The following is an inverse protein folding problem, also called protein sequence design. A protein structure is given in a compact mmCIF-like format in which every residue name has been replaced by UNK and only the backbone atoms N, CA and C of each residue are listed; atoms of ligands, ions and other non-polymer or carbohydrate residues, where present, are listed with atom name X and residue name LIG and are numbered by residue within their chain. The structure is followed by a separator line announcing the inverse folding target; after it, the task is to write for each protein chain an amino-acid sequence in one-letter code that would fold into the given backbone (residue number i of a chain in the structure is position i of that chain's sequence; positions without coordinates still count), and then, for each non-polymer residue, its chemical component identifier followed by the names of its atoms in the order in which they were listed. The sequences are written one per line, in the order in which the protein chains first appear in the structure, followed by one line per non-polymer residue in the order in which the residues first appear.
data_IF_081506012895
#
_entry.id   IF_081506012895
#
_cell.length_a   1.000
_cell.length_b   1.000
_cell.length_c   1.000
_cell.angle_alpha   90.00
_cell.angle_beta   90.00
_cell.angle_gamma   90.00
#
_symmetry.space_group_name_H-M   'P 1'
#
loop_
_entity.id
_entity.type
_entity.pdbx_description
1 polymer ?
#
# COMPACT_ATOMS: atom_id res chain seq x y z
N UNK A 1 15.66 -21.54 14.00
CA UNK A 1 14.97 -20.92 15.34
C UNK A 1 14.51 -22.34 15.39
N UNK A 2 14.65 -23.00 17.08
CA UNK A 2 14.36 -23.68 17.75
C UNK A 2 12.71 -24.42 17.95
N UNK A 3 12.63 -25.54 17.52
CA UNK A 3 11.00 -25.56 17.47
C UNK A 3 10.53 -25.06 18.56
N UNK A 4 9.39 -24.53 19.04
CA UNK A 4 8.78 -23.92 19.72
C UNK A 4 8.25 -24.94 20.37
N UNK A 5 7.71 -25.19 21.86
CA UNK A 5 7.26 -26.46 22.95
C UNK A 5 5.82 -26.97 22.42
N UNK A 6 5.22 -27.68 22.45
CA UNK A 6 3.98 -28.42 22.21
C UNK A 6 2.99 -27.33 22.83
N UNK A 7 3.19 -27.39 24.35
CA UNK A 7 2.56 -26.55 25.28
C UNK A 7 2.06 -25.08 24.93
N UNK A 8 3.27 -24.28 24.06
CA UNK A 8 2.98 -23.30 23.92
C UNK A 8 1.81 -22.63 22.84
N UNK A 9 2.30 -23.77 21.59
CA UNK A 9 1.17 -24.27 20.29
C UNK A 9 -0.07 -24.34 20.87
N UNK A 10 -0.70 -25.19 21.73
CA UNK A 10 -1.29 -25.19 22.42
C UNK A 10 -2.37 -24.32 23.26
N UNK A 11 -1.23 -23.92 24.18
CA UNK A 11 -2.13 -22.75 24.55
C UNK A 11 -2.72 -21.01 23.45
N UNK A 12 -1.92 -20.82 22.72
CA UNK A 12 -2.28 -20.17 21.76
C UNK A 12 -3.25 -20.28 21.01
N UNK A 13 -3.73 -21.71 20.00
CA UNK A 13 -5.12 -22.76 20.03
C UNK A 13 -6.19 -22.52 20.91
N UNK A 14 -6.19 -22.67 21.98
CA UNK A 14 -6.97 -22.73 23.04
C UNK A 14 -7.22 -21.06 23.50
N UNK A 15 -6.76 -20.49 23.26
CA UNK A 15 -6.90 -18.61 23.84
C UNK A 15 -7.68 -18.17 22.31
N UNK A 16 -6.85 -18.83 20.78
CA UNK A 16 -8.02 -18.45 19.49
C UNK A 16 -9.22 -18.84 19.73
N UNK A 17 -10.08 -19.85 20.78
CA UNK A 17 -11.06 -20.74 20.66
C UNK A 17 -12.18 -19.85 21.51
N UNK A 18 -11.12 -19.36 22.83
CA UNK A 18 -11.53 -18.87 24.05
C UNK A 18 -12.39 -17.75 23.31
N UNK A 19 -11.57 -17.27 22.99
CA UNK A 19 -11.71 -15.16 22.46
C UNK A 19 -12.39 -15.48 20.62
N UNK A 20 -13.42 -16.65 20.34
CA UNK A 20 -14.09 -16.84 19.10
C UNK A 20 -13.42 -16.07 17.80
N UNK A 21 -11.79 -16.31 18.07
CA UNK A 21 -11.18 -16.05 16.79
C UNK A 21 -11.08 -17.07 15.93
N UNK A 22 -11.37 -17.09 14.81
CA UNK A 22 -11.01 -17.78 13.20
C UNK A 22 -9.83 -17.16 12.64
N UNK A 23 -8.92 -18.00 12.24
CA UNK A 23 -7.98 -17.75 11.03
C UNK A 23 -8.46 -17.81 9.21
N UNK A 24 -8.45 -15.95 9.14
CA UNK A 24 -9.30 -16.24 8.08
C UNK A 24 -8.69 -16.12 6.83
N UNK A 25 -7.78 -17.01 6.82
CA UNK A 25 -7.14 -17.43 5.95
C UNK A 25 -5.94 -16.45 5.13
N UNK A 26 -5.50 -16.92 3.92
CA UNK A 26 -4.40 -15.73 3.61
C UNK A 26 -3.84 -16.12 1.86
N UNK A 27 -3.67 -15.41 1.60
CA UNK A 27 -2.51 -15.62 -0.26
C UNK A 27 -1.12 -15.15 0.53
N UNK A 28 -0.39 -15.98 -0.44
CA UNK A 28 1.14 -15.61 -0.05
C UNK A 28 1.77 -16.98 0.67
N UNK A 29 2.81 -16.80 0.90
CA UNK A 29 3.57 -17.87 1.25
C UNK A 29 4.28 -17.81 3.05
N UNK A 30 4.76 -16.81 3.31
CA UNK A 30 5.50 -16.63 4.42
C UNK A 30 5.19 -15.16 4.92
N UNK A 31 5.32 -15.08 6.60
CA UNK A 31 5.02 -13.20 6.93
C UNK A 31 6.51 -13.09 7.25
N UNK A 32 7.76 -13.87 7.41
CA UNK A 32 8.79 -13.61 7.69
C UNK A 32 10.00 -14.40 7.17
N UNK A 33 11.35 -13.72 7.06
CA UNK A 33 12.38 -14.23 6.02
C UNK A 33 13.47 -13.83 6.91
N UNK A 34 14.37 -14.49 7.25
CA UNK A 34 15.73 -14.31 8.02
C UNK A 34 16.69 -13.52 7.10
N UNK A 35 16.53 -12.89 5.85
CA UNK A 35 17.30 -12.59 4.62
C UNK A 35 18.53 -12.87 4.89
N UNK A 36 18.80 -14.23 5.35
CA UNK A 36 20.52 -14.69 4.52
C UNK A 36 20.22 -15.00 3.08
N UNK A 37 21.20 -15.52 2.22
CA UNK A 37 22.06 -15.91 1.18
C UNK A 37 20.67 -17.04 1.11
N UNK A 38 20.30 -18.37 -0.26
CA UNK A 38 19.74 -19.18 0.10
C UNK A 38 19.49 -20.12 0.58
N UNK A 39 21.16 -21.01 0.70
CA UNK A 39 21.47 -21.75 0.98
C UNK A 39 20.94 -21.70 2.69
N UNK A 40 21.05 -20.60 3.08
CA UNK A 40 20.88 -21.00 5.15
C UNK A 40 19.47 -19.48 5.15
N UNK A 41 18.90 -19.37 4.41
CA UNK A 41 17.51 -18.33 3.91
C UNK A 41 15.74 -19.67 4.67
N UNK A 42 15.71 -19.00 5.81
CA UNK A 42 14.60 -19.36 6.27
C UNK A 42 13.49 -18.77 6.44
N UNK A 43 12.33 -19.21 6.20
CA UNK A 43 11.03 -18.35 5.46
C UNK A 43 10.21 -19.41 6.55
N UNK A 44 9.35 -17.81 7.76
CA UNK A 44 8.42 -18.74 8.21
C UNK A 44 6.95 -17.71 8.95
N UNK A 45 6.11 -18.31 8.85
CA UNK A 45 4.75 -17.65 8.92
C UNK A 45 4.41 -17.38 10.42
N UNK A 46 4.90 -16.11 10.75
CA UNK A 46 4.50 -15.66 12.01
C UNK A 46 3.16 -14.84 12.91
N UNK A 47 3.05 -14.16 11.55
CA UNK A 47 2.00 -13.16 11.96
C UNK A 47 0.14 -14.17 11.09
N UNK A 48 -0.34 -13.55 11.39
CA UNK A 48 -1.77 -14.07 11.46
C UNK A 48 -3.22 -12.91 11.21
N UNK A 49 -3.77 -12.95 10.46
CA UNK A 49 -5.04 -12.32 10.87
C UNK A 49 -6.27 -12.96 11.38
N UNK A 50 -6.48 -12.78 12.37
CA UNK A 50 -7.68 -13.69 12.93
C UNK A 50 -8.81 -12.45 12.94
N UNK A 51 -10.53 -13.19 13.17
CA UNK A 51 -11.49 -12.12 13.04
C UNK A 51 -12.66 -13.54 14.46
N UNK A 52 -13.37 -12.30 14.71
CA UNK A 52 -14.85 -13.08 15.30
C UNK A 52 -15.80 -13.68 14.38
N UNK A 53 -16.90 -14.47 14.40
CA UNK A 53 -17.60 -14.95 13.91
C UNK A 53 -18.51 -13.78 13.94
N UNK A 54 -18.74 -13.16 14.61
CA UNK A 54 -19.60 -11.88 14.68
C UNK A 54 -18.98 -10.61 13.29
N UNK A 55 -17.42 -10.56 13.49
CA UNK A 55 -16.91 -9.74 12.38
C UNK A 55 -17.22 -10.36 10.57
N UNK A 56 -16.80 -11.33 10.55
CA UNK A 56 -16.52 -12.17 9.09
C UNK A 56 -18.11 -12.38 8.32
N UNK A 57 -19.39 -11.92 9.63
CA UNK A 57 -20.45 -11.98 9.00
C UNK A 57 -21.13 -10.96 7.71
N UNK A 58 -20.54 -9.36 8.37
CA UNK A 58 -20.33 -8.27 7.19
C UNK A 58 -19.45 -8.41 6.40
N UNK A 59 -18.55 -9.05 6.30
CA UNK A 59 -17.33 -9.16 5.58
C UNK A 59 -17.26 -10.73 4.61
N UNK A 60 -18.09 -11.33 4.10
CA UNK A 60 -18.07 -12.52 3.58
C UNK A 60 -17.25 -12.66 2.41
N UNK A 61 -16.82 -11.11 1.43
CA UNK A 61 -15.62 -11.63 0.70
C UNK A 61 -14.51 -11.40 1.14
N UNK A 62 -13.80 -10.77 2.44
CA UNK A 62 -12.50 -10.30 3.00
C UNK A 62 -11.23 -11.46 2.68
N UNK A 63 -11.02 -10.73 2.36
CA UNK A 63 -9.30 -11.43 1.88
C UNK A 63 -7.90 -11.38 2.30
N UNK A 64 -7.02 -12.18 2.90
CA UNK A 64 -5.92 -11.90 3.20
C UNK A 64 -4.82 -11.84 2.83
N UNK A 65 -4.22 -10.80 2.22
CA UNK A 65 -2.78 -11.17 1.30
C UNK A 65 -1.07 -10.88 1.98
N UNK A 66 -0.42 -11.62 1.63
CA UNK A 66 0.97 -11.36 2.31
C UNK A 66 1.74 -10.51 1.05
N UNK A 67 1.37 -8.72 1.14
CA UNK A 67 3.11 -8.44 0.51
C UNK A 67 3.84 -8.08 0.67
N UNK A 68 5.18 -7.90 -0.19
CA UNK A 68 6.68 -7.84 0.19
C UNK A 68 6.85 -5.89 0.60
N UNK A 69 7.70 -6.58 1.39
CA UNK A 69 7.69 -4.92 1.89
C UNK A 69 9.24 -4.91 1.49
N UNK A 70 9.76 -3.34 1.06
CA UNK A 70 11.09 -3.50 0.66
C UNK A 70 12.36 -3.54 1.98
N UNK A 71 12.34 -3.12 3.20
CA UNK A 71 12.52 -2.79 4.51
C UNK A 71 12.79 -3.65 5.45
N UNK A 72 11.39 -4.49 5.63
CA UNK A 72 11.25 -5.30 6.31
C UNK A 72 11.87 -6.85 6.46
N UNK A 73 12.25 -7.43 7.05
CA UNK A 73 12.20 -9.65 7.08
C UNK A 73 10.88 -9.16 7.30
N UNK A 74 9.81 -8.75 7.47
CA UNK A 74 8.29 -8.96 7.69
C UNK A 74 7.84 -8.87 6.20
N UNK A 75 6.79 -9.90 5.24
CA UNK A 75 5.84 -9.06 5.03
C UNK A 75 4.16 -8.62 5.72
N UNK A 76 3.86 -7.37 4.81
CA UNK A 76 2.65 -6.84 5.59
C UNK A 76 1.78 -8.20 5.08
N UNK A 77 0.78 -8.13 6.16
CA UNK A 77 -0.56 -8.55 6.07
C UNK A 77 -1.34 -7.29 5.54
N UNK A 78 -2.02 -7.68 4.63
CA UNK A 78 -3.37 -6.78 4.11
C UNK A 78 -4.28 -7.79 4.11
N UNK A 79 -5.67 -6.85 5.03
CA UNK A 79 -6.97 -7.63 4.79
C UNK A 79 -7.85 -6.50 3.99
N UNK A 80 -8.22 -6.96 3.15
CA UNK A 80 -9.07 -5.93 2.05
C UNK A 80 -10.79 -6.86 2.45
N UNK A 81 -11.40 -5.88 2.85
CA UNK A 81 -12.79 -6.41 3.69
C UNK A 81 -13.98 -6.40 1.73
N UNK A 82 -13.14 -5.86 0.85
CA UNK A 82 -14.75 -5.86 -0.19
C UNK A 82 -13.53 -5.35 -1.75
N UNK A 83 -12.96 -6.57 -2.18
CA UNK A 83 -11.81 -6.77 -3.50
C UNK A 83 -12.93 -6.15 -4.29
N UNK A 84 -14.17 -6.43 -4.43
CA UNK A 84 -14.52 -6.37 -5.49
C UNK A 84 -15.32 -5.03 -5.70
N UNK A 85 -15.31 -4.29 -4.83
CA UNK A 85 -15.79 -2.90 -5.02
C UNK A 85 -14.44 -1.84 -4.84
N UNK A 86 -13.67 -2.33 -5.08
CA UNK A 86 -12.46 -1.60 -5.43
C UNK A 86 -12.27 -1.62 -7.01
N UNK A 87 -12.76 -2.33 -7.87
CA UNK A 87 -12.81 -2.16 -9.21
C UNK A 87 -13.78 -1.15 -9.47
N UNK A 88 -15.14 -0.92 -8.82
CA UNK A 88 -16.05 0.13 -8.78
C UNK A 88 -15.51 1.43 -8.10
N UNK A 89 -14.66 1.77 -7.68
CA UNK A 89 -14.16 2.78 -7.08
C UNK A 89 -12.89 3.43 -7.46
N UNK A 90 -12.31 2.66 -8.13
CA UNK A 90 -11.12 2.84 -9.23
C UNK A 90 -11.69 4.13 -10.05
N UNK A 91 -12.82 3.66 -10.80
CA UNK A 91 -13.50 3.78 -11.62
C UNK A 91 -14.16 5.88 -11.16
N UNK A 92 -13.92 5.76 -10.06
CA UNK A 92 -14.58 7.19 -8.97
C UNK A 92 -13.32 7.95 -9.09
N UNK A 93 -13.50 9.71 -9.54
CA UNK A 93 -12.56 10.35 -9.70
C UNK A 93 -11.19 10.14 -8.65
N UNK A 94 -9.77 9.78 -9.27
CA UNK A 94 -8.91 10.08 -8.26
C UNK A 94 -9.09 11.59 -7.70
N UNK A 95 -9.17 11.45 -6.39
CA UNK A 95 -8.84 12.51 -5.53
C UNK A 95 -7.46 13.16 -5.91
N UNK A 96 -7.02 14.57 -6.47
CA UNK A 96 -5.66 14.83 -6.45
C UNK A 96 -4.89 14.97 -5.31
N UNK A 97 -3.84 14.46 -5.33
CA UNK A 97 -2.72 14.52 -4.10
C UNK A 97 -1.43 15.25 -4.34
N UNK A 98 -0.98 15.66 -3.76
CA UNK A 98 0.32 16.72 -4.07
C UNK A 98 1.26 15.37 -3.17
N UNK A 99 2.47 15.00 -3.90
CA UNK A 99 3.33 13.97 -3.83
C UNK A 99 4.29 14.44 -2.61
N UNK A 100 4.70 14.02 -1.79
CA UNK A 100 5.78 14.62 -0.92
C UNK A 100 7.31 14.51 -1.42
N UNK A 101 7.51 13.75 -2.67
CA UNK A 101 8.65 13.62 -3.75
C UNK A 101 8.79 14.47 -4.66
N UNK A 102 7.58 15.21 -5.03
CA UNK A 102 7.56 16.02 -6.37
C UNK A 102 8.72 17.49 -5.45
N UNK A 103 8.49 17.65 -4.12
CA UNK A 103 9.76 18.43 -3.50
C UNK A 103 10.83 18.41 -3.38
N UNK A 104 11.06 16.87 -3.78
CA UNK A 104 12.57 16.60 -3.92
C UNK A 104 13.12 16.85 -5.41
N UNK A 105 12.35 17.51 -6.27
CA UNK A 105 12.53 17.82 -7.82
C UNK A 105 12.78 19.53 -7.38
N UNK A 106 13.69 20.30 -7.96
CA UNK A 106 14.27 21.75 -8.15
C UNK A 106 12.83 22.29 -9.36
N UNK A 107 12.82 21.60 -10.35
CA UNK A 107 11.51 22.00 -11.07
C UNK A 107 10.10 21.91 -10.44
N UNK A 108 9.61 21.41 -9.51
CA UNK A 108 8.35 21.52 -8.70
C UNK A 108 8.40 22.59 -8.20
N UNK A 109 9.04 24.13 -7.87
CA UNK A 109 8.72 25.12 -7.79
C UNK A 109 8.16 26.11 -9.15
N UNK A 110 9.39 25.69 -9.70
CA UNK A 110 9.05 26.42 -11.22
C UNK A 110 7.75 26.15 -11.87
N UNK A 111 7.36 24.85 -11.96
CA UNK A 111 6.49 24.94 -11.97
C UNK A 111 4.45 25.45 -11.12
N UNK A 112 4.63 25.57 -10.41
CA UNK A 112 3.93 26.07 -9.02
C UNK A 112 3.84 27.17 -9.85
N UNK A 113 5.19 28.24 -9.66
CA UNK A 113 5.33 29.50 -9.74
C UNK A 113 4.27 29.80 -10.96
N UNK A 114 5.13 29.05 -12.24
CA UNK A 114 4.66 29.42 -13.73
C UNK A 114 3.20 29.45 -13.91
N UNK A 115 2.43 28.70 -13.23
CA UNK A 115 0.93 28.10 -13.09
C UNK A 115 0.47 29.31 -12.43
N UNK A 116 0.82 29.42 -11.03
CA UNK A 116 0.28 30.62 -10.41
C UNK A 116 0.39 31.78 -11.01
N UNK A 117 1.57 32.61 -11.75
CA UNK A 117 1.32 34.15 -12.09
C UNK A 117 1.19 33.85 -13.54
N UNK A 118 0.33 32.77 -14.09
CA UNK A 118 -0.35 33.15 -15.54
C UNK A 118 -1.77 32.96 -15.55
N UNK A 119 -2.46 33.13 -14.01
CA UNK A 119 -3.86 32.70 -13.95
C UNK A 119 -4.41 34.47 -13.09
N UNK A 120 -3.55 35.72 -13.61
CA UNK A 120 -3.85 37.06 -12.86
C UNK A 120 -4.39 38.12 -14.08
N UNK A 121 -5.94 37.81 -14.08
CA UNK A 121 -6.61 39.11 -15.03
C UNK A 121 -7.51 39.35 -14.30
N UNK A 122 -8.38 39.08 -13.37
CA UNK A 122 -9.87 39.51 -13.37
C UNK A 122 -9.89 39.53 -11.44
N UNK A 123 -11.09 38.80 -11.34
CA UNK A 123 -11.92 38.93 -9.57
C UNK A 123 -11.25 37.99 -8.65
N UNK A 124 -10.41 38.63 -7.92
CA UNK A 124 -9.63 37.87 -6.80
C UNK A 124 -10.01 36.91 -6.35
N UNK A 125 -11.50 36.22 -6.52
CA UNK A 125 -11.70 35.10 -5.84
C UNK A 125 -11.99 34.15 -6.94
N UNK A 126 -12.05 34.29 -8.08
CA UNK A 126 -12.48 33.88 -9.02
C UNK A 126 -10.67 33.68 -9.44
N UNK A 127 -9.85 34.38 -9.54
CA UNK A 127 -8.63 33.96 -9.74
C UNK A 127 -8.04 33.09 -9.00
N UNK A 128 -7.95 33.32 -7.51
CA UNK A 128 -7.32 32.08 -6.57
C UNK A 128 -7.76 30.78 -7.17
N UNK A 129 -8.90 30.62 -7.20
CA UNK A 129 -9.63 29.45 -7.96
C UNK A 129 -9.48 28.71 -9.08
N UNK A 130 -8.92 29.37 -9.99
CA UNK A 130 -8.37 29.39 -11.10
C UNK A 130 -7.21 29.06 -11.24
N UNK A 131 -6.01 29.75 -10.38
CA UNK A 131 -4.88 29.30 -9.87
C UNK A 131 -4.73 28.11 -9.38
N UNK A 132 -5.72 27.82 -8.51
CA UNK A 132 -5.69 26.04 -7.88
C UNK A 132 -5.74 25.37 -8.85
N UNK A 133 -6.70 24.96 -9.83
CA UNK A 133 -7.04 24.06 -10.55
C UNK A 133 -5.84 24.00 -12.33
N UNK A 134 -5.65 25.76 -12.55
CA UNK A 134 -4.36 25.60 -13.24
C UNK A 134 -3.32 24.94 -12.47
N UNK A 135 -2.35 24.75 -11.62
CA UNK A 135 -1.62 24.91 -10.94
C UNK A 135 -1.77 23.03 -10.51
N UNK A 136 -2.71 22.78 -10.35
CA UNK A 136 -3.11 21.42 -10.24
C UNK A 136 -3.29 20.79 -11.81
N UNK A 137 -3.46 20.89 -12.60
CA UNK A 137 -3.52 20.43 -14.27
C UNK A 137 -1.63 20.42 -14.69
N UNK A 138 -1.14 21.75 -14.26
CA UNK A 138 0.32 21.84 -14.63
C UNK A 138 1.40 20.80 -13.71
N UNK A 139 0.89 21.11 -12.63
CA UNK A 139 1.68 19.50 -11.87
C UNK A 139 1.18 18.30 -12.19
N UNK A 140 0.08 17.73 -12.90
CA UNK A 140 -0.28 16.35 -13.18
C UNK A 140 0.14 16.08 -14.31
N UNK A 141 0.42 17.20 -15.27
CA UNK A 141 1.20 17.66 -16.79
C UNK A 141 2.60 16.69 -16.43
N UNK A 142 3.16 17.76 -15.61
CA UNK A 142 4.49 17.51 -15.38
C UNK A 142 4.92 16.18 -14.58
N UNK A 143 4.09 15.90 -13.44
CA UNK A 143 4.60 15.06 -12.96
C UNK A 143 4.57 13.41 -13.84
N UNK A 144 3.55 13.75 -14.98
CA UNK A 144 3.35 12.37 -15.76
C UNK A 144 4.42 12.49 -16.96
N UNK A 145 5.11 13.64 -17.33
CA UNK A 145 6.17 13.96 -18.18
C UNK A 145 7.87 13.62 -16.83
N UNK A 146 8.28 13.74 -16.23
CA UNK A 146 8.81 13.82 -15.58
C UNK A 146 8.99 12.39 -14.88
N UNK A 147 8.23 12.17 -14.30
CA UNK A 147 7.94 10.96 -13.48
C UNK A 147 7.23 9.64 -13.71
N UNK A 148 6.37 9.93 -14.92
CA UNK A 148 5.36 8.94 -15.04
C UNK A 148 4.60 8.21 -14.01
N UNK A 149 4.07 7.31 -13.92
CA UNK A 149 4.06 6.02 -13.41
C UNK A 149 4.93 5.51 -12.20
N UNK A 150 5.48 6.16 -10.99
CA UNK A 150 6.29 5.89 -9.97
C UNK A 150 5.78 4.67 -9.37
N UNK A 151 4.60 4.59 -9.06
CA UNK A 151 4.24 3.37 -8.23
C UNK A 151 4.21 2.37 -9.26
N UNK A 152 4.23 1.98 -10.79
CA UNK A 152 4.08 0.81 -11.57
C UNK A 152 5.52 0.92 -11.50
N UNK A 153 6.30 1.35 -11.53
CA UNK A 153 8.17 1.83 -12.29
C UNK A 153 8.73 0.50 -10.92
N UNK A 154 8.02 1.15 -9.70
CA UNK A 154 8.38 0.62 -8.26
C UNK A 154 7.74 -0.71 -8.25
N UNK A 155 7.04 -1.06 -8.86
CA UNK A 155 6.13 -2.88 -8.50
C UNK A 155 6.76 -3.37 -10.09
N UNK A 156 7.30 -2.63 -10.88
CA UNK A 156 7.89 -3.75 -11.75
C UNK A 156 9.47 -3.93 -11.04
N UNK A 157 10.52 -2.74 -10.92
CA UNK A 157 11.69 -3.15 -9.86
C UNK A 157 11.64 -4.39 -9.10
N UNK A 158 10.47 -3.91 -7.99
CA UNK A 158 10.62 -4.83 -6.75
C UNK A 158 9.56 -6.35 -7.49
N UNK A 159 9.08 -6.99 -8.61
CA UNK A 159 8.95 -7.98 -9.23
C UNK A 159 10.03 -8.39 -9.84
N UNK A 160 11.07 -7.58 -10.47
CA UNK A 160 12.36 -7.90 -10.59
C UNK A 160 13.24 -7.92 -9.53
N UNK A 161 13.09 -7.86 -8.57
CA UNK A 161 14.17 -8.33 -7.36
C UNK A 161 13.69 -9.47 -6.84
N UNK A 162 12.74 -9.67 -6.71
CA UNK A 162 11.72 -10.69 -6.40
C UNK A 162 12.24 -11.96 -7.47
N UNK A 163 12.78 -11.60 -8.48
CA UNK A 163 12.71 -13.03 -9.54
C UNK A 163 14.11 -13.13 -9.50
N UNK A 164 14.89 -12.47 -8.68
CA UNK A 164 16.53 -12.40 -9.02
C UNK A 164 16.79 -13.04 -7.17
N UNK A 165 15.86 -13.30 -6.40
CA UNK A 165 15.79 -13.98 -5.67
C UNK A 165 15.18 -15.44 -5.78
#
# INVERSE_FOLDING_TARGET
MPPRARWQINDFRQYLIDCDLQDMGFHGEFTWCNNREEAFTVKARLDRACCTTSWAEPFPLARVTHEETAASDHQLIWVDLEPNARALKSRQQRLFRFEATWTKDGSCVDVISSSWNSSIQGNPQSDFMQSIQSCRASLLDWNKNSFGNIVHQMKMLYKKISSLK
#
